data_IF_460574274866
#
_entry.id   IF_460574274866
#
_cell.length_a   1.000
_cell.length_b   1.000
_cell.length_c   1.000
_cell.angle_alpha   90.00
_cell.angle_beta   90.00
_cell.angle_gamma   90.00
#
_symmetry.space_group_name_H-M   'P 1'
#
loop_
_entity.id
_entity.type
_entity.pdbx_description
1 polymer ?
#
# COMPACT_ATOMS: atom_id res chain seq x y z
N UNK A 1 -32.80 44.29 30.48
CA UNK A 1 -33.06 43.29 29.67
C UNK A 1 -32.05 42.79 29.21
N UNK A 2 -31.92 41.29 29.80
CA UNK A 2 -30.84 40.67 29.45
C UNK A 2 -30.70 39.97 27.84
N UNK A 3 -29.77 40.14 27.26
CA UNK A 3 -29.39 39.41 26.00
C UNK A 3 -28.70 38.46 25.97
N UNK A 4 -28.83 37.00 26.77
CA UNK A 4 -28.40 35.91 25.92
C UNK A 4 -29.77 35.06 26.66
N UNK A 5 -30.07 33.49 25.64
CA UNK A 5 -30.74 32.62 25.88
C UNK A 5 -30.50 31.52 26.41
N UNK A 6 -31.48 30.77 27.61
CA UNK A 6 -31.05 29.87 28.21
C UNK A 6 -30.41 28.63 27.78
N UNK A 7 -29.10 28.35 28.11
CA UNK A 7 -28.11 27.09 27.59
C UNK A 7 -29.18 25.78 27.31
N UNK A 8 -29.81 25.23 26.82
CA UNK A 8 -30.33 24.17 26.19
C UNK A 8 -30.06 23.03 26.84
N UNK A 9 -30.51 22.48 28.07
CA UNK A 9 -30.06 21.16 28.72
C UNK A 9 -29.50 19.78 27.65
N UNK A 10 -28.50 19.59 27.36
CA UNK A 10 -28.08 18.28 26.92
C UNK A 10 -28.74 17.21 26.98
N UNK A 11 -29.13 16.46 25.43
CA UNK A 11 -29.70 15.39 25.18
C UNK A 11 -29.38 14.22 26.28
N UNK A 12 -30.34 13.66 26.60
CA UNK A 12 -29.94 12.24 27.22
C UNK A 12 -29.22 11.40 26.48
N UNK A 13 -28.25 10.75 26.66
CA UNK A 13 -27.61 10.00 26.57
C UNK A 13 -27.76 8.75 26.10
N UNK A 14 -28.35 7.84 25.56
CA UNK A 14 -29.18 6.98 25.11
C UNK A 14 -28.20 5.61 25.90
N UNK A 15 -29.10 5.19 27.28
CA UNK A 15 -28.09 3.98 28.34
C UNK A 15 -28.37 2.63 27.42
N UNK A 16 -26.69 2.40 27.14
CA UNK A 16 -26.41 0.43 27.15
C UNK A 16 -25.43 0.61 26.01
N UNK A 17 -25.11 2.16 25.54
CA UNK A 17 -23.67 1.90 24.95
C UNK A 17 -21.99 1.41 25.97
N UNK A 18 -21.82 0.30 25.29
CA UNK A 18 -20.18 0.35 26.33
C UNK A 18 -18.95 0.94 25.86
N UNK A 19 -18.89 2.07 26.41
CA UNK A 19 -17.58 3.07 26.90
C UNK A 19 -16.38 2.52 26.64
N UNK A 20 -15.62 2.86 25.71
CA UNK A 20 -13.77 2.28 25.84
C UNK A 20 -13.33 3.34 25.75
N UNK A 21 -11.78 3.84 26.40
CA UNK A 21 -11.15 4.70 25.95
C UNK A 21 -10.63 4.64 24.42
N UNK A 22 -10.67 5.94 24.00
CA UNK A 22 -10.06 6.45 22.33
C UNK A 22 -9.22 5.28 22.10
N UNK A 23 -7.62 5.39 22.97
CA UNK A 23 -6.86 4.19 22.78
C UNK A 23 -7.26 2.70 22.74
N UNK A 24 -8.04 2.69 23.46
CA UNK A 24 -8.08 0.92 23.42
C UNK A 24 -9.06 0.57 22.02
N UNK A 25 -10.22 1.54 21.71
CA UNK A 25 -10.72 1.60 20.41
C UNK A 25 -9.86 1.93 19.22
N UNK A 26 -8.92 2.14 19.28
CA UNK A 26 -8.13 2.35 17.96
C UNK A 26 -7.04 1.30 17.92
N UNK A 27 -6.37 0.48 19.38
CA UNK A 27 -5.83 -0.94 19.23
C UNK A 27 -7.07 -2.11 18.70
N UNK A 28 -8.19 -1.84 19.24
CA UNK A 28 -9.00 -3.15 18.85
C UNK A 28 -9.03 -3.19 17.72
N UNK A 29 -8.91 -2.08 16.62
CA UNK A 29 -9.73 -1.22 15.30
C UNK A 29 -8.41 -1.85 15.03
N UNK A 30 -7.07 -1.73 14.80
CA UNK A 30 -5.79 -2.24 14.23
C UNK A 30 -5.69 -3.71 14.50
N UNK A 31 -5.94 -4.08 15.31
CA UNK A 31 -6.06 -6.10 15.61
C UNK A 31 -6.74 -6.16 14.21
N UNK A 32 -8.13 -5.68 14.44
CA UNK A 32 -9.78 -6.26 13.82
C UNK A 32 -9.02 -6.12 12.03
N UNK A 33 -7.85 -5.19 11.75
CA UNK A 33 -6.95 -4.79 10.79
C UNK A 33 -5.80 -5.81 10.41
N UNK A 34 -5.78 -7.07 11.45
CA UNK A 34 -4.73 -8.13 11.40
C UNK A 34 -3.27 -7.06 11.48
N UNK A 35 -3.28 -6.27 12.34
CA UNK A 35 -2.01 -4.86 12.73
C UNK A 35 -1.34 -6.46 13.35
N UNK A 36 0.31 -6.18 13.43
CA UNK A 36 0.51 -6.93 14.21
C UNK A 36 1.86 -6.15 15.16
N UNK A 37 2.39 -5.39 14.94
CA UNK A 37 3.03 -4.28 15.44
C UNK A 37 3.31 -2.87 15.49
N UNK A 38 3.34 -2.10 16.10
CA UNK A 38 3.36 -0.49 15.72
C UNK A 38 4.83 -0.47 16.16
N UNK A 39 5.57 0.54 15.16
CA UNK A 39 7.25 0.62 14.89
C UNK A 39 7.11 2.30 15.88
N UNK A 40 8.20 2.48 16.48
CA UNK A 40 8.14 3.98 16.96
C UNK A 40 9.37 4.40 17.78
N UNK A 41 8.75 5.46 18.51
CA UNK A 41 9.40 6.51 19.62
C UNK A 41 8.30 6.96 20.15
N UNK A 42 8.61 6.87 21.97
CA UNK A 42 7.83 7.35 22.59
C UNK A 42 7.30 8.70 22.82
N UNK A 43 6.99 9.34 23.05
CA UNK A 43 6.14 10.74 23.47
C UNK A 43 5.33 11.06 23.73
N UNK A 44 5.13 12.26 24.68
CA UNK A 44 3.90 12.48 25.78
C UNK A 44 3.25 12.84 25.09
N UNK A 45 2.82 13.43 23.78
CA UNK A 45 1.57 13.32 23.15
C UNK A 45 1.07 12.15 22.64
N UNK A 46 1.83 10.77 22.82
CA UNK A 46 1.15 9.76 22.52
C UNK A 46 1.30 8.14 23.87
N UNK A 47 1.31 9.09 24.42
CA UNK A 47 1.02 8.27 26.05
C UNK A 47 -0.24 7.46 26.41
N UNK A 48 -1.22 7.99 26.38
CA UNK A 48 -2.18 7.39 25.73
C UNK A 48 -2.31 6.10 24.93
N UNK A 49 -1.68 5.93 24.13
CA UNK A 49 -1.42 5.13 23.23
C UNK A 49 -0.57 4.04 23.92
N UNK A 50 0.33 4.54 24.60
CA UNK A 50 1.36 3.61 25.15
C UNK A 50 0.67 2.82 25.96
N UNK A 51 -0.19 3.75 27.13
CA UNK A 51 -1.38 3.25 28.48
C UNK A 51 -2.04 2.08 28.01
N UNK A 52 -2.94 2.21 27.05
CA UNK A 52 -3.53 1.47 26.15
C UNK A 52 -2.90 -0.18 25.78
N UNK A 53 -1.85 0.10 25.17
CA UNK A 53 -0.76 -0.86 24.68
C UNK A 53 -0.28 -1.85 25.74
N UNK A 54 -0.23 -1.34 26.79
CA UNK A 54 0.36 -1.62 28.51
C UNK A 54 -0.57 -2.99 28.89
N UNK A 55 -2.03 -2.70 28.25
CA UNK A 55 -2.88 -3.20 28.99
C UNK A 55 -3.55 -4.81 28.15
N UNK A 56 -2.40 -5.06 27.12
CA UNK A 56 -3.12 -5.98 26.10
C UNK A 56 -1.76 -6.47 25.59
N UNK A 57 -1.75 -7.78 24.84
CA UNK A 57 -0.29 -8.50 24.40
C UNK A 57 -0.72 -9.15 23.08
N UNK A 58 -1.61 -8.83 22.38
CA UNK A 58 -1.91 -8.94 20.67
C UNK A 58 -1.30 -8.10 19.85
N UNK A 59 -0.82 -7.01 20.14
CA UNK A 59 -0.41 -5.85 19.30
C UNK A 59 0.94 -5.63 20.18
N UNK A 60 2.12 -5.89 19.47
CA UNK A 60 3.34 -5.05 19.85
C UNK A 60 3.95 -4.03 19.42
N UNK A 61 4.66 -3.29 20.87
CA UNK A 61 5.34 -1.95 20.49
C UNK A 61 6.38 -2.05 19.84
N UNK A 62 6.98 -1.85 19.01
CA UNK A 62 8.36 -1.62 18.78
C UNK A 62 9.26 -0.81 18.57
N UNK A 63 9.99 -0.49 19.72
CA UNK A 63 10.42 0.95 19.74
C UNK A 63 12.03 0.67 19.09
N UNK A 64 11.89 2.01 18.62
CA UNK A 64 13.35 2.18 17.93
C UNK A 64 14.21 3.18 18.27
N UNK A 65 15.41 3.76 18.11
CA UNK A 65 16.08 5.50 18.50
C UNK A 65 15.93 6.37 18.06
N UNK A 66 15.14 6.33 16.66
CA UNK A 66 14.87 7.20 15.39
C UNK A 66 13.51 6.93 14.93
N UNK A 67 12.91 7.79 14.62
CA UNK A 67 11.37 7.83 13.93
C UNK A 67 11.09 7.31 12.28
N UNK A 68 12.53 7.76 11.48
CA UNK A 68 12.57 7.44 10.38
C UNK A 68 13.01 5.93 10.33
N UNK A 69 13.88 5.45 11.16
CA UNK A 69 13.71 3.80 11.09
C UNK A 69 12.67 3.37 11.53
N UNK A 70 11.31 3.52 12.58
CA UNK A 70 10.06 3.27 12.49
C UNK A 70 9.57 2.88 10.99
N UNK A 71 9.08 4.12 10.51
CA UNK A 71 9.09 4.18 9.62
C UNK A 71 9.49 3.49 8.43
N UNK A 72 10.55 3.09 8.30
CA UNK A 72 11.02 2.25 7.40
C UNK A 72 11.14 0.59 7.52
N UNK A 73 10.58 0.15 8.85
CA UNK A 73 10.29 -0.92 9.18
C UNK A 73 9.06 -0.96 9.36
N UNK A 74 8.01 -0.69 9.11
CA UNK A 74 6.51 -0.70 8.64
C UNK A 74 7.01 -0.57 7.35
N UNK A 75 7.08 0.16 6.56
CA UNK A 75 7.50 0.51 5.15
C UNK A 75 7.93 -1.44 4.47
N UNK A 76 9.02 -1.42 5.16
CA UNK A 76 9.74 -2.74 5.08
C UNK A 76 8.47 -4.28 5.82
N UNK A 77 7.89 -4.30 6.53
CA UNK A 77 7.03 -4.89 6.59
C UNK A 77 5.73 -4.89 5.90
N UNK A 78 5.54 -4.07 5.31
CA UNK A 78 4.41 -3.91 4.09
C UNK A 78 4.52 -4.39 3.12
N UNK A 79 6.19 -4.19 2.62
CA UNK A 79 6.87 -4.95 1.49
C UNK A 79 6.96 -6.31 1.40
N UNK A 80 7.22 -7.19 2.47
CA UNK A 80 7.34 -8.35 2.81
C UNK A 80 6.13 -8.99 2.94
N UNK A 81 4.86 -8.22 3.19
CA UNK A 81 3.88 -9.20 3.96
C UNK A 81 2.86 -8.96 3.10
N UNK A 82 2.70 -7.87 2.35
CA UNK A 82 1.54 -7.08 1.55
C UNK A 82 0.57 -6.92 2.61
N UNK A 83 0.80 -6.35 3.82
CA UNK A 83 0.00 -6.15 4.34
C UNK A 83 0.12 -4.83 5.05
N UNK A 84 -0.41 -3.80 5.92
CA UNK A 84 -0.06 -2.50 6.22
C UNK A 84 0.96 -2.62 7.21
N UNK A 85 1.85 -1.77 7.01
CA UNK A 85 2.68 -1.41 8.23
C UNK A 85 2.38 -0.37 9.11
N UNK A 86 2.61 -0.56 10.24
CA UNK A 86 2.00 0.61 10.87
C UNK A 86 3.23 1.54 11.84
N UNK A 87 3.70 2.40 11.79
CA UNK A 87 4.43 3.57 12.73
C UNK A 87 4.22 4.96 13.48
N UNK A 88 4.50 4.90 14.46
CA UNK A 88 3.49 6.06 15.35
C UNK A 88 4.67 6.80 15.85
N UNK A 89 4.47 8.35 16.34
CA UNK A 89 5.26 8.92 17.03
C UNK A 89 4.97 9.67 17.65
N UNK A 90 5.47 10.97 18.50
CA UNK A 90 5.13 12.17 19.06
C UNK A 90 4.43 13.54 18.29
N UNK A 91 4.03 14.50 17.90
CA UNK A 91 3.92 15.33 17.15
C UNK A 91 5.17 15.91 16.60
N UNK A 92 4.86 16.89 15.75
CA UNK A 92 6.07 18.20 15.48
C UNK A 92 7.42 17.09 14.69
N UNK A 93 8.25 17.17 16.02
CA UNK A 93 9.61 16.69 15.34
C UNK A 93 9.46 15.21 15.51
N UNK A 94 8.70 14.19 15.93
CA UNK A 94 7.86 13.01 15.87
C UNK A 94 8.17 12.76 14.48
N UNK A 95 6.56 13.48 14.14
CA UNK A 95 6.22 13.29 12.54
C UNK A 95 7.24 13.30 11.18
N UNK A 96 8.11 14.87 11.32
CA UNK A 96 8.79 15.65 10.93
C UNK A 96 10.06 14.12 10.53
N UNK A 97 10.22 13.70 11.10
CA UNK A 97 11.21 12.31 11.49
C UNK A 97 11.02 10.91 10.66
N UNK A 98 9.52 10.65 10.75
CA UNK A 98 8.67 9.69 10.36
C UNK A 98 8.93 9.87 8.66
N UNK A 99 8.92 11.11 7.91
CA UNK A 99 8.92 12.10 6.45
C UNK A 99 9.57 10.75 5.48
N UNK A 100 11.05 10.85 6.03
CA UNK A 100 11.50 9.76 4.93
C UNK A 100 11.63 8.13 4.78
N UNK A 101 11.11 7.77 6.03
CA UNK A 101 10.92 6.42 5.86
C UNK A 101 9.11 6.39 4.79
N UNK A 102 8.21 7.42 4.94
CA UNK A 102 6.98 7.20 4.96
C UNK A 102 7.46 8.04 3.61
N UNK A 103 8.21 8.41 3.06
CA UNK A 103 8.51 9.07 1.47
C UNK A 103 9.14 7.55 0.78
N UNK A 104 9.73 6.69 1.09
CA UNK A 104 10.09 5.57 1.17
C UNK A 104 9.11 4.24 0.80
N UNK A 105 8.13 4.39 1.56
CA UNK A 105 6.82 3.69 1.64
C UNK A 105 6.10 4.18 0.28
N UNK A 106 5.66 5.56 -0.06
CA UNK A 106 5.27 6.16 -0.92
C UNK A 106 5.48 5.78 -2.41
N UNK A 107 7.26 6.32 -2.45
CA UNK A 107 7.68 5.60 -3.75
C UNK A 107 7.76 4.13 -4.19
N UNK A 108 7.71 3.49 -3.46
CA UNK A 108 7.87 1.91 -3.33
C UNK A 108 6.43 1.01 -3.41
N UNK A 109 5.08 2.26 -3.32
CA UNK A 109 3.84 1.97 -3.62
C UNK A 109 3.45 0.80 -2.72
N UNK A 110 3.50 1.45 -0.86
CA UNK A 110 3.26 0.01 -0.36
C UNK A 110 2.32 0.72 1.05
N UNK A 111 1.53 -0.02 1.45
CA UNK A 111 0.58 0.80 2.08
C UNK A 111 1.02 0.88 3.80
N UNK A 112 1.48 2.03 4.31
CA UNK A 112 1.69 2.65 5.61
C UNK A 112 0.71 3.36 6.92
N UNK A 113 0.55 3.06 7.96
CA UNK A 113 -0.30 4.39 8.48
C UNK A 113 0.66 4.62 9.33
N UNK A 114 0.67 6.00 9.64
CA UNK A 114 1.46 6.91 10.37
C UNK A 114 0.48 7.39 11.49
N UNK A 115 0.31 6.93 12.62
CA UNK A 115 0.17 7.74 14.10
C UNK A 115 0.62 8.55 14.50
N UNK A 116 0.56 9.99 14.88
CA UNK A 116 1.35 10.79 14.98
C UNK A 116 0.43 11.35 16.59
N UNK A 117 1.08 11.75 17.60
CA UNK A 117 0.04 12.61 18.53
C UNK A 117 0.23 14.13 17.77
N UNK A 118 -0.69 14.71 18.47
CA UNK A 118 -1.01 16.16 18.76
C UNK A 118 -0.97 17.49 19.44
N UNK A 119 -0.75 18.10 19.78
CA UNK A 119 -1.18 19.30 20.17
C UNK A 119 -3.07 19.05 21.84
N UNK A 120 -2.68 19.09 22.45
CA UNK A 120 -4.15 19.00 23.14
C UNK A 120 -5.39 19.83 22.52
N UNK A 121 -6.63 19.55 22.30
CA UNK A 121 -7.49 19.96 21.68
C UNK A 121 -7.48 21.75 21.46
N UNK A 122 -7.70 22.01 22.98
CA UNK A 122 -7.32 23.77 23.17
C UNK A 122 -6.82 24.76 22.52
N UNK A 123 -5.43 23.73 22.23
CA UNK A 123 -4.43 24.29 21.82
C UNK A 123 -4.19 24.30 20.66
N UNK A 124 -4.97 23.40 19.74
CA UNK A 124 -4.17 23.54 18.22
C UNK A 124 -4.39 25.28 17.65
N UNK A 125 -3.41 25.32 16.76
CA UNK A 125 -4.09 26.72 16.10
C UNK A 125 -2.78 27.94 17.22
N UNK A 126 -2.41 27.23 18.09
CA UNK A 126 -1.72 28.84 19.07
C UNK A 126 0.09 28.33 18.84
N UNK A 127 0.62 28.91 19.58
CA UNK A 127 2.08 28.60 19.73
C UNK A 127 2.27 27.44 21.44
N UNK A 128 1.82 26.58 21.28
CA UNK A 128 1.97 25.28 21.99
C UNK A 128 3.59 24.75 21.62
N UNK A 129 4.17 24.30 22.44
CA UNK A 129 5.07 23.42 22.01
C UNK A 129 5.07 22.19 21.57
N UNK A 130 5.84 22.62 20.44
CA UNK A 130 5.71 21.64 19.39
C UNK A 130 4.99 21.70 18.00
N UNK A 131 3.93 22.46 18.25
CA UNK A 131 2.65 22.16 17.41
C UNK A 131 3.24 22.42 15.96
N UNK A 132 2.63 21.84 14.81
CA UNK A 132 2.66 22.28 13.51
C UNK A 132 1.60 22.20 12.81
N UNK A 133 1.53 22.54 11.51
CA UNK A 133 0.60 22.01 10.75
C UNK A 133 1.40 20.52 10.19
N UNK A 134 0.52 19.77 11.11
CA UNK A 134 1.26 18.48 10.77
C UNK A 134 0.47 17.79 8.93
N UNK A 135 -0.90 18.22 9.15
CA UNK A 135 -1.35 17.74 7.61
C UNK A 135 -1.06 18.55 6.42
N UNK A 136 -0.73 19.40 6.46
CA UNK A 136 0.02 20.27 5.18
C UNK A 136 1.48 19.40 5.02
N UNK A 137 2.25 19.38 5.98
CA UNK A 137 3.22 18.81 6.12
C UNK A 137 3.62 17.46 5.51
N UNK A 138 2.75 16.29 5.56
CA UNK A 138 2.80 15.04 4.49
C UNK A 138 1.95 15.04 3.90
N UNK A 139 1.32 16.37 3.44
CA UNK A 139 0.09 16.04 2.24
C UNK A 139 0.67 15.31 0.70
N UNK A 140 2.11 16.02 0.62
CA UNK A 140 3.21 15.12 -0.40
C UNK A 140 3.43 13.90 -0.55
N UNK A 141 2.97 13.19 0.23
CA UNK A 141 4.00 12.20 0.74
C UNK A 141 2.49 11.27 0.83
N UNK A 142 1.09 11.50 1.41
CA UNK A 142 0.39 10.55 1.79
C UNK A 142 -1.24 11.01 1.34
N UNK A 143 -1.78 9.90 0.74
CA UNK A 143 -3.24 9.78 0.33
C UNK A 143 -4.39 10.25 1.26
N UNK A 144 -4.13 9.96 2.07
CA UNK A 144 -4.83 10.69 3.55
C UNK A 144 -4.08 11.35 4.20
N UNK A 145 -4.28 12.26 4.84
CA UNK A 145 -4.18 13.13 6.43
C UNK A 145 -4.86 13.77 7.20
N UNK A 146 -5.49 13.36 8.49
CA UNK A 146 -6.65 13.83 9.11
C UNK A 146 -6.15 14.47 10.23
N UNK A 147 -6.91 15.28 11.04
CA UNK A 147 -6.43 15.39 12.52
C UNK A 147 -7.83 14.88 13.20
N UNK A 148 -8.04 13.72 14.53
CA UNK A 148 -9.49 13.37 14.53
C UNK A 148 -9.20 14.17 15.84
N UNK A 149 -10.44 14.81 15.85
CA UNK A 149 -11.00 15.74 17.09
C UNK A 149 -12.04 15.46 18.06
N UNK A 150 -12.35 14.07 17.69
CA UNK A 150 -13.93 13.46 18.62
C UNK A 150 -13.71 12.47 18.77
N UNK A 151 -13.65 11.87 19.77
CA UNK A 151 -13.79 10.35 20.34
C UNK A 151 -14.42 9.59 19.30
N UNK A 152 -15.97 9.80 18.94
CA UNK A 152 -16.68 8.48 18.37
C UNK A 152 -16.19 8.79 16.86
N UNK A 153 -15.19 9.87 16.14
CA UNK A 153 -14.61 9.90 14.75
C UNK A 153 -13.77 8.80 14.46
N UNK A 154 -13.26 8.48 15.48
CA UNK A 154 -12.22 7.62 15.52
C UNK A 154 -12.20 6.15 14.86
N UNK A 155 -12.95 5.41 14.60
CA UNK A 155 -13.19 4.20 13.86
C UNK A 155 -13.38 4.81 12.08
N UNK A 156 -14.57 5.67 11.97
CA UNK A 156 -14.56 5.75 10.67
C UNK A 156 -13.38 6.37 10.26
N UNK A 157 -12.78 7.13 11.04
CA UNK A 157 -11.49 8.44 10.15
C UNK A 157 -10.42 7.25 10.45
N UNK A 158 -9.98 6.32 10.97
CA UNK A 158 -8.98 4.90 10.69
C UNK A 158 -9.40 4.11 9.71
N UNK A 159 -10.99 3.66 9.39
CA UNK A 159 -11.17 2.90 8.91
C UNK A 159 -11.10 3.72 6.96
N UNK A 160 -11.03 4.73 6.68
CA UNK A 160 -11.09 5.67 5.61
C UNK A 160 -9.66 5.41 5.56
N UNK A 161 -8.50 6.10 6.26
CA UNK A 161 -6.97 6.27 6.14
C UNK A 161 -6.75 4.47 5.81
N UNK A 162 -7.31 3.60 6.49
CA UNK A 162 -6.96 2.32 6.69
C UNK A 162 -7.35 1.72 4.51
N UNK A 163 -8.45 1.78 4.52
CA UNK A 163 -8.84 1.58 2.79
C UNK A 163 -7.92 2.71 1.83
N UNK A 164 -7.93 3.77 2.08
CA UNK A 164 -6.72 4.86 1.86
C UNK A 164 -5.53 4.13 0.98
N UNK A 165 -5.06 3.58 2.35
CA UNK A 165 -3.50 3.33 2.31
C UNK A 165 -3.38 1.59 1.26
N UNK A 166 -4.40 0.74 1.32
CA UNK A 166 -4.73 -0.74 0.91
C UNK A 166 -4.49 -0.21 -0.24
N UNK A 167 -5.80 0.99 -0.86
CA UNK A 167 -6.33 0.83 -1.90
C UNK A 167 -4.93 1.90 -2.99
N UNK A 168 -4.52 2.45 -2.17
CA UNK A 168 -3.38 3.66 -3.35
C UNK A 168 -2.19 2.79 -3.25
N UNK A 169 -2.54 1.88 -2.12
CA UNK A 169 -0.77 1.38 -1.56
C UNK A 169 0.15 2.71 -1.17
N UNK A 170 -0.18 3.54 -0.48
CA UNK A 170 0.88 4.58 -0.11
C UNK A 170 0.34 4.83 1.24
N UNK A 171 1.25 5.80 2.09
CA UNK A 171 1.30 6.02 3.18
C UNK A 171 -0.26 6.83 3.54
N UNK A 172 -0.59 7.00 4.84
CA UNK A 172 -1.75 7.72 5.27
C UNK A 172 -1.19 7.71 6.49
N UNK A 173 -1.99 9.06 7.15
CA UNK A 173 -1.47 10.07 8.66
C UNK A 173 -2.59 10.17 9.31
N UNK A 174 -2.81 9.96 10.43
CA UNK A 174 -3.70 10.07 11.61
C UNK A 174 -3.10 11.05 12.83
N UNK A 175 -3.51 12.38 12.96
CA UNK A 175 -3.14 13.06 13.94
C UNK A 175 -4.13 13.03 15.30
N UNK A 176 -3.90 12.40 16.51
CA UNK A 176 -4.31 12.31 17.25
C UNK A 176 -4.01 13.28 18.57
N UNK A 177 -4.68 14.42 19.05
CA UNK A 177 -4.49 15.07 20.30
C UNK A 177 -4.13 14.33 21.35
N UNK A 178 -3.19 15.13 22.10
CA UNK A 178 -3.13 14.29 23.36
C UNK A 178 -4.11 14.25 24.52
N UNK A 179 -4.98 14.80 24.40
CA UNK A 179 -5.97 14.74 25.43
C UNK A 179 -7.50 13.69 24.88
N UNK A 180 -7.41 13.28 23.63
CA UNK A 180 -8.51 12.57 23.09
C UNK A 180 -7.96 10.86 23.52
N UNK A 181 -7.00 10.69 23.56
CA UNK A 181 -6.63 9.16 24.06
C UNK A 181 -7.01 8.66 25.06
N UNK A 182 -7.62 9.42 26.30
CA UNK A 182 -7.81 8.77 27.64
C UNK A 182 -9.68 9.12 27.42
N UNK A 183 -10.38 10.43 26.75
CA UNK A 183 -11.59 10.21 26.35
C UNK A 183 -12.21 9.00 26.11
N UNK A 184 -13.92 8.60 26.93
CA UNK A 184 -14.10 7.67 26.17
C UNK A 184 -14.66 7.30 24.89
N UNK A 185 -15.28 7.06 24.03
CA UNK A 185 -15.54 6.64 22.69
C UNK A 185 -16.87 5.97 23.00
N UNK A 186 -17.52 5.94 22.30
CA UNK A 186 -18.84 5.24 22.23
C UNK A 186 -19.01 4.33 20.98
N UNK A 187 -18.19 4.69 20.19
CA UNK A 187 -17.91 4.26 18.65
C UNK A 187 -17.10 2.29 18.99
N UNK A 188 -18.06 1.53 18.99
CA UNK A 188 -17.59 0.43 19.12
C UNK A 188 -16.61 -0.32 17.46
N UNK A 189 -14.86 -0.47 17.64
CA UNK A 189 -14.30 -0.91 16.54
C UNK A 189 -15.52 -2.08 15.72
N UNK A 190 -15.15 -2.22 14.48
CA UNK A 190 -15.57 -2.97 13.35
C UNK A 190 -15.04 -3.79 12.51
N UNK A 191 -15.20 -5.16 11.83
CA UNK A 191 -14.47 -5.56 10.79
C UNK A 191 -14.27 -4.95 9.71
N UNK A 192 -12.95 -5.00 9.23
CA UNK A 192 -12.93 -4.67 7.74
C UNK A 192 -14.26 -5.46 6.97
N UNK A 193 -14.49 -4.31 5.77
CA UNK A 193 -15.34 -4.67 4.76
C UNK A 193 -14.09 -5.30 3.92
N UNK A 194 -14.25 -7.00 3.63
CA UNK A 194 -13.74 -7.67 2.36
C UNK A 194 -14.57 -7.34 1.13
N UNK A 195 -13.05 -6.73 0.71
CA UNK A 195 -13.04 -6.44 -0.88
C UNK A 195 -13.28 -7.66 -1.64
N UNK A 196 -14.22 -7.77 -2.41
CA UNK A 196 -13.94 -8.94 -3.82
C UNK A 196 -13.70 -8.59 -4.81
N UNK A 197 -12.02 -8.79 -5.22
CA UNK A 197 -11.82 -8.54 -6.51
C UNK A 197 -12.57 -9.04 -7.97
N UNK A 198 -12.48 -7.80 -8.89
CA UNK A 198 -13.14 -8.38 -9.99
C UNK A 198 -12.44 -9.58 -10.90
N UNK A 199 -12.92 -10.38 -11.19
CA UNK A 199 -12.40 -11.11 -12.44
C UNK A 199 -11.90 -10.16 -13.62
N UNK A 200 -11.12 -9.73 -14.40
CA UNK A 200 -11.01 -9.38 -15.53
C UNK A 200 -12.25 -9.87 -16.70
N UNK A 201 -13.23 -8.85 -17.55
CA UNK A 201 -13.82 -9.54 -18.26
C UNK A 201 -12.77 -10.17 -19.44
N UNK A 202 -14.52 -11.65 -19.89
CA UNK A 202 -13.66 -12.53 -20.77
C UNK A 202 -13.42 -11.95 -22.43
N UNK A 203 -13.89 -10.82 -22.65
CA UNK A 203 -13.29 -10.51 -23.66
C UNK A 203 -11.97 -9.75 -23.24
N UNK A 204 -11.44 -8.72 -22.30
CA UNK A 204 -10.29 -8.37 -22.50
C UNK A 204 -8.84 -9.66 -22.15
N UNK A 205 -9.59 -10.99 -21.26
CA UNK A 205 -8.73 -11.66 -21.84
C UNK A 205 -8.38 -12.44 -22.65
N UNK A 206 -9.98 -12.81 -23.78
CA UNK A 206 -9.55 -13.11 -25.01
C UNK A 206 -8.70 -12.19 -25.78
N UNK A 207 -8.80 -10.95 -26.21
CA UNK A 207 -8.37 -10.10 -26.69
C UNK A 207 -6.17 -10.09 -26.33
N UNK A 208 -6.16 -10.57 -24.87
CA UNK A 208 -5.13 -10.03 -25.09
C UNK A 208 -4.39 -12.18 -24.94
N UNK A 209 -4.99 -12.76 -24.94
CA UNK A 209 -4.36 -14.18 -25.60
C UNK A 209 -4.28 -14.37 -26.77
N UNK A 210 -5.00 -13.49 -27.49
CA UNK A 210 -4.98 -13.43 -29.42
C UNK A 210 -3.54 -12.57 -29.35
N UNK A 211 -2.97 -11.50 -28.58
CA UNK A 211 -2.20 -10.74 -29.04
C UNK A 211 -1.18 -12.16 -29.03
N UNK A 212 -0.70 -12.47 -27.69
CA UNK A 212 0.39 -13.26 -26.84
C UNK A 212 0.39 -14.57 -28.12
N UNK A 213 -0.39 -15.72 -28.89
CA UNK A 213 -0.74 -15.98 -29.73
C UNK A 213 0.15 -15.57 -31.10
N UNK A 214 -0.02 -14.70 -31.26
CA UNK A 214 0.91 -14.12 -32.66
C UNK A 214 2.45 -13.85 -32.18
N UNK A 215 2.78 -14.00 -31.03
CA UNK A 215 3.85 -12.97 -30.73
C UNK A 215 5.38 -13.96 -31.24
N UNK A 216 5.96 -13.65 -31.66
CA UNK A 216 7.20 -14.35 -32.02
C UNK A 216 8.63 -14.33 -31.51
N UNK A 217 8.70 -12.91 -30.52
CA UNK A 217 9.77 -12.54 -29.52
C UNK A 217 9.12 -11.96 -28.14
N UNK A 218 8.02 -12.95 -27.20
CA UNK A 218 7.39 -12.61 -26.13
C UNK A 218 8.06 -12.68 -25.11
N UNK A 219 7.76 -11.15 -24.01
CA UNK A 219 8.64 -10.66 -23.13
C UNK A 219 7.91 -10.98 -21.99
N UNK A 220 8.18 -10.74 -20.78
CA UNK A 220 7.26 -10.62 -19.54
C UNK A 220 8.10 -9.06 -18.95
N UNK A 221 7.51 -8.54 -18.67
CA UNK A 221 8.08 -7.64 -17.49
C UNK A 221 7.56 -7.61 -16.39
N UNK A 222 7.79 -8.38 -15.46
CA UNK A 222 7.26 -8.33 -14.09
C UNK A 222 7.85 -7.68 -12.49
N UNK A 223 7.08 -6.95 -12.71
CA UNK A 223 7.32 -6.21 -11.30
C UNK A 223 7.21 -6.22 -9.71
N UNK A 224 6.80 -5.79 -8.57
CA UNK A 224 7.12 -6.33 -7.12
C UNK A 224 5.69 -6.03 -6.80
N UNK A 225 4.34 -5.59 -7.10
CA UNK A 225 3.04 -5.66 -6.92
C UNK A 225 2.77 -7.13 -7.29
N UNK A 226 3.53 -8.09 -8.54
CA UNK A 226 3.40 -9.21 -8.54
C UNK A 226 4.08 -10.43 -8.21
N UNK A 227 4.84 -9.83 -6.84
CA UNK A 227 5.44 -10.87 -5.62
C UNK A 227 4.40 -12.04 -5.22
N UNK A 228 3.10 -12.24 -5.13
CA UNK A 228 2.27 -12.91 -4.53
C UNK A 228 2.06 -13.93 -5.95
N UNK A 229 2.57 -13.80 -7.28
CA UNK A 229 1.82 -14.53 -8.22
C UNK A 229 3.06 -15.38 -8.57
N UNK A 230 4.32 -15.11 -8.29
CA UNK A 230 5.46 -16.22 -8.63
C UNK A 230 5.31 -17.47 -9.67
N UNK A 231 4.34 -17.91 -8.83
CA UNK A 231 4.22 -19.59 -9.30
C UNK A 231 3.48 -19.21 -10.97
N UNK A 232 2.68 -18.90 -10.76
CA UNK A 232 1.44 -18.00 -12.28
C UNK A 232 2.38 -17.54 -13.04
N UNK A 233 3.32 -16.88 -12.65
CA UNK A 233 4.27 -16.01 -13.73
C UNK A 233 5.23 -17.41 -13.82
N UNK A 234 5.89 -17.75 -13.79
CA UNK A 234 6.79 -19.07 -13.98
C UNK A 234 5.60 -19.63 -15.20
N UNK A 235 4.61 -20.57 -14.67
CA UNK A 235 3.74 -21.14 -15.65
C UNK A 235 3.63 -20.76 -16.88
N UNK A 236 3.14 -19.67 -16.88
CA UNK A 236 2.97 -18.87 -18.08
C UNK A 236 4.50 -18.77 -19.17
N UNK A 237 5.79 -18.16 -17.99
CA UNK A 237 6.58 -18.04 -18.86
C UNK A 237 6.78 -19.22 -19.51
N UNK A 238 7.11 -20.54 -19.06
CA UNK A 238 7.31 -21.79 -19.45
C UNK A 238 6.73 -22.58 -20.51
N UNK A 239 5.14 -21.89 -20.23
CA UNK A 239 4.22 -22.36 -21.16
C UNK A 239 4.62 -21.19 -22.78
N UNK A 240 4.53 -20.48 -22.29
CA UNK A 240 4.81 -19.22 -23.58
C UNK A 240 5.96 -19.08 -24.14
N UNK A 241 7.32 -19.86 -23.69
CA UNK A 241 8.29 -20.02 -24.11
C UNK A 241 9.33 -18.74 -24.10
N UNK A 242 8.86 -17.39 -23.20
CA UNK A 242 9.00 -16.03 -23.28
C UNK A 242 10.40 -15.85 -22.15
N UNK A 243 11.16 -14.58 -22.41
CA UNK A 243 11.83 -14.01 -21.86
C UNK A 243 11.48 -13.42 -20.62
N UNK A 244 11.75 -13.24 -19.36
CA UNK A 244 11.32 -12.80 -18.29
C UNK A 244 12.43 -11.21 -17.89
N UNK A 245 12.07 -10.34 -17.70
CA UNK A 245 12.89 -9.23 -17.00
C UNK A 245 11.68 -8.81 -15.78
N UNK A 246 12.56 -8.39 -14.76
CA UNK A 246 12.16 -7.87 -13.32
C UNK A 246 12.54 -6.89 -13.22
N UNK A 247 12.00 -5.99 -12.36
CA UNK A 247 12.12 -4.97 -12.12
C UNK A 247 12.87 -4.71 -10.83
N UNK A 248 13.49 -3.69 -10.41
CA UNK A 248 14.71 -3.52 -9.14
C UNK A 248 13.52 -4.20 -8.01
N UNK A 249 12.78 -3.85 -7.85
CA UNK A 249 11.79 -3.78 -6.79
C UNK A 249 11.07 -5.34 -6.49
N UNK A 250 11.15 -6.38 -7.74
CA UNK A 250 11.27 -7.60 -7.96
C UNK A 250 11.87 -8.27 -8.10
N UNK A 251 13.19 -8.04 -8.04
CA UNK A 251 14.32 -8.71 -7.61
C UNK A 251 13.74 -10.29 -6.92
N UNK A 252 13.86 -11.81 -7.08
CA UNK A 252 13.77 -12.62 -5.93
C UNK A 252 12.53 -13.58 -6.63
N UNK A 253 11.70 -12.90 -7.55
CA UNK A 253 10.19 -13.29 -7.64
C UNK A 253 10.31 -14.16 -8.78
N UNK A 254 11.65 -14.67 -9.31
CA UNK A 254 11.73 -15.54 -10.90
C UNK A 254 13.12 -15.85 -9.63
N UNK A 255 13.57 -17.60 -9.47
CA UNK A 255 14.67 -17.75 -9.03
C UNK A 255 15.63 -17.44 -9.94
N UNK A 256 16.86 -17.18 -9.90
CA UNK A 256 17.77 -17.04 -10.66
C UNK A 256 18.41 -18.13 -11.24
N UNK A 257 18.47 -19.70 -11.19
CA UNK A 257 18.46 -20.45 -12.00
C UNK A 257 17.41 -20.71 -13.15
N UNK A 258 16.29 -20.02 -13.01
CA UNK A 258 14.99 -19.74 -14.35
C UNK A 258 15.72 -19.53 -15.66
N UNK A 259 15.66 -20.68 -16.68
CA UNK A 259 16.23 -20.76 -17.94
C UNK A 259 15.73 -19.65 -18.75
N UNK A 260 14.36 -18.95 -18.40
CA UNK A 260 14.13 -17.62 -19.36
C UNK A 260 14.17 -16.44 -18.34
N UNK A 261 15.01 -16.08 -17.33
CA UNK A 261 15.25 -14.93 -16.45
C UNK A 261 16.63 -14.40 -17.25
N UNK A 262 16.03 -13.53 -17.38
CA UNK A 262 16.96 -12.28 -18.23
C UNK A 262 17.56 -11.08 -17.38
N UNK A 263 17.37 -11.23 -15.98
CA UNK A 263 17.76 -10.32 -15.10
C UNK A 263 16.89 -9.36 -15.01
N UNK A 264 17.35 -8.12 -14.45
CA UNK A 264 16.85 -6.69 -14.43
C UNK A 264 17.43 -6.03 -15.36
N UNK A 265 16.79 -4.71 -15.17
CA UNK A 265 16.85 -3.66 -16.40
C UNK A 265 17.80 -2.36 -15.45
N UNK A 266 18.18 -1.48 -16.17
CA UNK A 266 19.16 -0.21 -15.76
C UNK A 266 20.55 -0.55 -15.53
N UNK A 267 21.58 0.27 -14.34
CA UNK A 267 22.61 0.19 -14.57
C UNK A 267 23.04 -0.98 -13.85
N UNK A 268 22.40 -1.20 -12.88
CA UNK A 268 22.54 -2.90 -11.90
C UNK A 268 22.16 -4.14 -12.29
N UNK A 269 21.44 -3.65 -13.47
CA UNK A 269 20.57 -4.78 -14.17
C UNK A 269 21.39 -5.75 -15.30
N UNK A 270 20.86 -6.38 -16.06
CA UNK A 270 21.77 -7.03 -17.17
C UNK A 270 21.88 -6.00 -18.38
N UNK A 271 22.81 -5.50 -18.62
CA UNK A 271 24.05 -5.36 -19.60
C UNK A 271 22.94 -5.44 -21.14
N UNK A 272 22.47 -6.95 -21.12
CA UNK A 272 21.96 -7.09 -22.39
C UNK A 272 20.41 -7.07 -22.67
N UNK A 273 19.93 -6.75 -21.07
CA UNK A 273 18.18 -7.01 -20.85
C UNK A 273 17.82 -6.09 -22.00
N UNK A 274 18.16 -4.72 -21.64
CA UNK A 274 17.54 -3.59 -22.54
C UNK A 274 17.94 -4.13 -24.18
N UNK A 275 18.26 -4.40 -24.76
CA UNK A 275 18.54 -4.25 -25.97
C UNK A 275 17.55 -5.74 -26.35
N UNK A 276 17.32 -6.80 -25.81
CA UNK A 276 16.93 -7.97 -25.95
C UNK A 276 15.01 -6.80 -26.04
N UNK A 277 15.31 -6.21 -24.94
CA UNK A 277 13.50 -5.83 -24.08
C UNK A 277 13.17 -5.00 -25.61
N UNK A 278 13.81 -4.45 -26.17
CA UNK A 278 13.72 -4.06 -27.67
C UNK A 278 13.51 -4.37 -28.51
N UNK A 279 13.43 -5.90 -28.63
CA UNK A 279 13.35 -6.76 -29.77
C UNK A 279 12.12 -7.61 -29.56
N UNK A 280 11.26 -7.02 -28.12
CA UNK A 280 10.20 -7.79 -28.43
C UNK A 280 9.14 -7.19 -29.13
N UNK A 281 8.28 -8.25 -29.34
CA UNK A 281 6.86 -8.04 -30.69
C UNK A 281 5.75 -8.02 -29.99
N UNK A 282 5.68 -8.68 -28.60
CA UNK A 282 4.59 -8.63 -27.23
C UNK A 282 5.02 -8.60 -26.05
N UNK A 283 4.61 -7.36 -25.64
CA UNK A 283 5.46 -7.91 -23.84
C UNK A 283 4.14 -8.04 -23.04
N UNK A 284 4.27 -8.58 -22.12
CA UNK A 284 3.56 -8.77 -20.87
C UNK A 284 4.25 -8.02 -19.51
N UNK A 285 3.53 -6.86 -19.27
CA UNK A 285 3.55 -6.11 -18.06
C UNK A 285 2.44 -6.63 -17.05
N UNK A 286 3.54 -6.88 -15.59
CA UNK A 286 2.79 -7.51 -14.71
C UNK A 286 2.91 -6.88 -13.68
N UNK A 287 1.74 -6.06 -12.84
CA UNK A 287 2.31 -5.67 -11.50
C UNK A 287 3.67 -4.61 -11.35
N UNK A 288 3.76 -3.96 -12.63
CA UNK A 288 5.11 -2.91 -12.64
C UNK A 288 4.62 -1.87 -12.88
N UNK A 289 5.87 -0.65 -12.15
CA UNK A 289 5.34 0.88 -11.59
C UNK A 289 6.36 1.34 -12.56
N UNK A 290 7.44 1.33 -12.62
CA UNK A 290 8.51 1.73 -13.86
C UNK A 290 9.18 0.60 -14.69
N UNK A 291 9.26 1.65 -16.07
CA UNK A 291 9.98 1.19 -17.40
C UNK A 291 10.56 2.26 -17.77
N UNK A 292 11.56 2.41 -17.61
CA UNK A 292 12.09 3.88 -18.86
C UNK A 292 11.84 3.86 -20.32
N UNK A 293 11.43 4.98 -20.33
CA UNK A 293 11.25 5.15 -22.16
C UNK A 293 12.02 4.38 -22.83
N UNK A 294 13.43 4.42 -22.86
CA UNK A 294 14.55 4.39 -23.60
C UNK A 294 14.98 2.48 -23.34
N UNK A 295 14.22 1.63 -22.67
CA UNK A 295 14.13 0.48 -22.50
C UNK A 295 12.82 -0.06 -22.88
N UNK A 296 11.71 1.01 -23.73
CA UNK A 296 10.09 0.42 -23.90
C UNK A 296 11.02 -0.20 -25.40
N UNK A 297 9.87 -1.18 -25.97
CA UNK A 297 10.06 -2.05 -27.49
C UNK A 297 9.04 -0.36 -28.12
N UNK A 298 9.99 -0.04 -29.49
CA UNK A 298 8.77 0.84 -30.08
C UNK A 298 7.72 0.72 -30.82
N UNK A 299 7.53 -1.05 -30.86
CA UNK A 299 6.89 -1.51 -31.98
C UNK A 299 6.10 -2.81 -31.28
N UNK A 300 6.28 -2.69 -29.99
CA UNK A 300 5.93 -3.68 -29.53
C UNK A 300 4.43 -3.72 -28.90
N UNK A 301 3.61 -4.67 -29.00
CA UNK A 301 2.26 -5.02 -28.56
C UNK A 301 2.16 -5.29 -26.80
N UNK A 302 1.75 -3.62 -25.75
CA UNK A 302 2.00 -3.80 -24.63
C UNK A 302 0.92 -4.28 -23.62
N UNK A 303 0.72 -5.53 -23.22
CA UNK A 303 -0.84 -5.68 -21.76
C UNK A 303 -0.02 -5.30 -20.74
N UNK A 304 -0.92 -4.49 -20.64
CA UNK A 304 -0.20 -4.23 -18.66
C UNK A 304 -1.43 -4.92 -17.92
N UNK A 305 -0.88 -5.83 -16.93
CA UNK A 305 -2.02 -6.19 -15.98
C UNK A 305 -1.63 -5.62 -14.77
N UNK A 306 -2.52 -4.82 -13.88
CA UNK A 306 -2.35 -4.54 -12.62
C UNK A 306 -3.84 -5.28 -11.53
N UNK A 307 -3.83 -4.66 -10.71
CA UNK A 307 -5.03 -5.07 -10.00
C UNK A 307 -5.58 -3.78 -9.62
N UNK A 308 -5.43 -2.80 -9.99
CA UNK A 308 -5.69 -1.27 -9.81
C UNK A 308 -5.70 -0.39 -11.25
N UNK A 309 -6.58 -0.09 -11.43
CA UNK A 309 -7.31 0.99 -12.37
C UNK A 309 -6.46 1.85 -12.69
N UNK A 310 -6.17 2.34 -11.24
CA UNK A 310 -4.81 3.88 -11.23
C UNK A 310 -3.86 3.40 -11.50
N UNK A 311 -3.06 2.63 -11.79
CA UNK A 311 -1.73 1.75 -11.57
C UNK A 311 -2.13 1.56 -13.28
N UNK A 312 -2.36 1.66 -14.59
CA UNK A 312 -3.14 1.25 -15.94
C UNK A 312 -2.55 2.79 -16.10
N UNK A 313 -1.61 2.66 -17.39
CA UNK A 313 -1.30 3.96 -18.13
C UNK A 313 -0.44 5.23 -17.27
N UNK A 314 -0.05 5.02 -16.00
CA UNK A 314 0.87 5.80 -15.22
C UNK A 314 2.53 6.10 -15.59
N UNK A 315 3.21 5.11 -16.06
CA UNK A 315 4.35 4.93 -16.77
C UNK A 315 4.32 3.95 -17.96
N UNK A 316 3.54 3.06 -18.15
CA UNK A 316 3.77 1.81 -19.14
C UNK A 316 2.57 2.46 -20.52
N UNK A 317 3.51 2.29 -21.72
CA UNK A 317 2.33 3.01 -22.80
C UNK A 317 2.10 1.51 -23.42
N UNK A 318 0.67 1.04 -22.95
CA UNK A 318 -0.11 0.05 -23.45
C UNK A 318 -1.21 -0.39 -24.15
N UNK A 319 -1.38 -0.72 -24.71
CA UNK A 319 -2.48 -0.97 -25.80
C UNK A 319 -3.72 -1.68 -25.39
N UNK A 320 -3.63 -2.82 -24.48
CA UNK A 320 -4.43 -3.51 -23.61
C UNK A 320 -4.19 -3.14 -21.71
N UNK A 321 -5.14 -2.86 -21.31
CA UNK A 321 -5.14 -2.67 -20.00
C UNK A 321 -5.90 -4.02 -19.31
N UNK A 322 -5.65 -4.78 -18.19
CA UNK A 322 -6.49 -5.65 -18.21
C UNK A 322 -6.46 -5.79 -16.18
N UNK A 323 -7.53 -5.69 -15.68
CA UNK A 323 -7.13 -4.89 -14.00
C UNK A 323 -8.21 -6.29 -13.39
N UNK A 324 -7.55 -7.01 -11.94
CA UNK A 324 -8.10 -7.97 -11.44
C UNK A 324 -7.00 -8.23 -11.10
N UNK A 325 -7.35 -9.59 -9.96
CA UNK A 325 -5.95 -10.23 -9.31
C UNK A 325 -5.30 -10.59 -10.38
N UNK A 326 -3.64 -10.44 -10.08
CA UNK A 326 -3.02 -10.87 -11.06
C UNK A 326 -2.56 -12.73 -11.27
N UNK A 327 -2.16 -13.08 -9.91
CA UNK A 327 -2.42 -14.53 -10.14
C UNK A 327 -3.79 -14.90 -10.93
N UNK A 328 -4.70 -14.81 -11.12
CA UNK A 328 -6.21 -15.19 -11.95
C UNK A 328 -6.12 -14.97 -12.77
N UNK A 329 -5.75 -13.97 -13.64
CA UNK A 329 -5.35 -12.67 -15.00
C UNK A 329 -4.78 -14.10 -15.55
N UNK A 330 -3.40 -14.22 -14.85
CA UNK A 330 -2.07 -14.98 -15.33
C UNK A 330 -2.33 -16.43 -15.74
N UNK A 331 -2.89 -17.33 -14.37
CA UNK A 331 -3.95 -18.66 -14.61
C UNK A 331 -5.11 -18.41 -15.92
N UNK A 332 -5.89 -17.50 -16.29
CA UNK A 332 -6.79 -17.75 -17.13
C UNK A 332 -5.59 -17.41 -18.59
N UNK A 333 -4.93 -16.85 -18.63
CA UNK A 333 -4.04 -16.66 -19.62
C UNK A 333 -3.41 -17.73 -20.30
N UNK A 334 -2.80 -18.40 -18.93
CA UNK A 334 -2.20 -19.47 -19.17
C UNK A 334 -3.10 -20.58 -19.82
N UNK A 335 -4.06 -20.98 -19.36
CA UNK A 335 -5.20 -22.14 -19.54
C UNK A 335 -5.53 -22.08 -20.88
N UNK A 336 -5.66 -20.41 -21.30
CA UNK A 336 -5.52 -20.20 -22.80
C UNK A 336 -4.94 -20.83 -24.27
N UNK A 337 -3.58 -20.80 -23.26
CA UNK A 337 -2.62 -21.27 -24.17
C UNK A 337 -2.84 -22.35 -24.91
N UNK A 338 -3.50 -23.84 -24.41
CA UNK A 338 -3.29 -25.20 -24.16
C UNK A 338 -3.06 -25.55 -25.35
N UNK A 339 -3.04 -24.77 -26.84
CA UNK A 339 -2.54 -25.70 -28.26
C UNK A 339 -1.87 -24.84 -28.58
N UNK A 340 -0.89 -23.71 -27.99
CA UNK A 340 0.18 -23.23 -28.20
C UNK A 340 1.57 -24.41 -27.76
N UNK A 341 2.49 -24.12 -29.00
CA UNK A 341 3.90 -24.32 -29.03
C UNK A 341 4.41 -23.75 -28.97
N UNK A 342 5.91 -23.18 -28.25
CA UNK A 342 6.77 -22.36 -28.25
C UNK A 342 7.57 -22.72 -29.55
N UNK A 343 8.02 -21.72 -29.98
CA UNK A 343 8.89 -21.79 -31.26
C UNK A 343 10.46 -21.76 -30.68
N UNK A 344 10.83 -23.30 -31.57
CA UNK A 344 12.17 -23.09 -30.72
C UNK A 344 13.65 -22.51 -31.05
N UNK A 345 13.25 -21.90 -32.20
CA UNK A 345 14.57 -21.10 -32.99
C UNK A 345 14.24 -19.56 -32.07
N UNK A 346 13.74 -19.37 -31.37
CA UNK A 346 13.25 -18.20 -30.40
C UNK A 346 13.92 -17.32 -29.48
N UNK A 347 14.26 -18.80 -28.80
CA UNK A 347 14.80 -18.83 -27.39
C UNK A 347 15.87 -19.07 -27.74
#
# INVERSE_FOLDING_TARGET
MSIFPEVAKGNQLQEGIETQKVADVIINQLKLWGVKRIYGVIGDAIFGLMEGLSRQNDLEWIGVKHESVAAMMASAEAKLTGRIGVCAAQMGPGLTNLMTGLGDAYLDRVPVLAISGQAPTPKIGTAYKQYIDQQGLVQAITGFSRIVVHPNAVVDTLTQAMFTAMEQAIPVHLSIPSDLWTLSCGTQPREPIRIINQIAGQSQLQQAANLMLKAKRPLILAGNRANHACDAIRKLADRWGCGIVVSYGAKGIIPDSHPYLLGGLGEGGNPFASDLCKQADVVLAIGTSWWPEYHVPKNAQVIHIEERISAIGEVIPSQVGIVGNIAEIIQALTEGMTDYRSNPAAN
#
